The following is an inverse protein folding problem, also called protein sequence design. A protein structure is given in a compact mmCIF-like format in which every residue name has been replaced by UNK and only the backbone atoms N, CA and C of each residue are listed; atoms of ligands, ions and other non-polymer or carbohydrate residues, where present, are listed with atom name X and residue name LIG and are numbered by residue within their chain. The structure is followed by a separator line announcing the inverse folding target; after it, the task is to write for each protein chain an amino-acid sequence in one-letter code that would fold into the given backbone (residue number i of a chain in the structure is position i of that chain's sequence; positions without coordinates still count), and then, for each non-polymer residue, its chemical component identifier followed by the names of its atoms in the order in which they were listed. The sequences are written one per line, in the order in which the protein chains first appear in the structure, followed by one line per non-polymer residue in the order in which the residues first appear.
data_IF_260777969885
#
_entry.id   IF_260777969885
#
_cell.length_a   1.000
_cell.length_b   1.000
_cell.length_c   1.000
_cell.angle_alpha   90.00
_cell.angle_beta   90.00
_cell.angle_gamma   90.00
#
_symmetry.space_group_name_H-M   'P 1'
#
loop_
_entity.id
_entity.type
_entity.pdbx_description
1 polymer ?
#
# COMPACT_ATOMS: atom_id res chain seq x y z
N UNK A 1 -6.14 -20.99 11.38
CA UNK A 1 -6.81 -19.96 11.08
C UNK A 1 -7.87 -20.23 9.61
N UNK A 2 -8.90 -21.24 9.66
CA UNK A 2 -9.62 -21.39 8.56
C UNK A 2 -10.84 -21.01 8.62
N UNK A 3 -10.95 -19.48 8.08
CA UNK A 3 -12.32 -19.17 7.56
C UNK A 3 -12.81 -19.55 6.73
N UNK A 4 -13.47 -20.76 6.17
CA UNK A 4 -13.86 -21.68 5.39
C UNK A 4 -14.78 -22.59 5.82
N UNK A 5 -15.19 -22.53 7.37
CA UNK A 5 -15.88 -24.08 7.84
C UNK A 5 -17.24 -23.70 8.74
N UNK A 6 -17.29 -22.44 9.01
CA UNK A 6 -18.78 -21.63 8.78
C UNK A 6 -19.81 -21.17 7.69
N UNK A 7 -19.53 -21.25 6.44
CA UNK A 7 -20.06 -20.57 5.35
C UNK A 7 -20.26 -19.41 4.87
N UNK A 8 -20.49 -18.87 3.85
CA UNK A 8 -20.11 -17.85 2.78
C UNK A 8 -20.20 -16.76 3.56
N UNK A 9 -21.65 -16.56 4.21
CA UNK A 9 -21.82 -15.58 4.85
C UNK A 9 -21.56 -15.04 5.56
N UNK A 10 -21.15 -15.68 6.88
CA UNK A 10 -20.15 -15.86 7.87
C UNK A 10 -18.61 -15.11 7.55
N UNK A 11 -18.65 -16.03 6.20
CA UNK A 11 -16.81 -15.13 6.18
C UNK A 11 -17.37 -13.74 5.67
N UNK A 12 -18.11 -13.91 4.42
CA UNK A 12 -18.90 -12.28 4.14
C UNK A 12 -18.30 -11.22 5.43
N UNK A 13 -19.50 -11.30 6.42
CA UNK A 13 -19.40 -10.92 7.44
C UNK A 13 -18.59 -10.41 8.60
N UNK A 14 -17.81 -11.70 8.41
CA UNK A 14 -15.98 -11.25 9.44
C UNK A 14 -15.36 -10.37 8.34
N UNK A 15 -15.00 -10.35 7.17
CA UNK A 15 -14.26 -9.69 6.40
C UNK A 15 -14.38 -8.12 6.30
N UNK A 16 -16.54 -7.89 6.73
CA UNK A 16 -16.53 -6.73 6.50
C UNK A 16 -15.98 -6.04 8.23
N UNK A 17 -17.04 -6.95 8.59
CA UNK A 17 -16.53 -5.98 10.21
C UNK A 17 -14.66 -5.72 10.30
N UNK A 18 -13.96 -6.76 9.96
CA UNK A 18 -12.40 -6.86 10.25
C UNK A 18 -12.24 -4.86 9.52
N UNK A 19 -12.71 -4.87 8.06
CA UNK A 19 -12.27 -4.14 7.39
C UNK A 19 -12.60 -2.28 7.55
N UNK A 20 -14.25 -2.14 8.06
CA UNK A 20 -14.96 -1.20 9.24
C UNK A 20 -14.32 -0.91 10.05
N UNK A 21 -13.98 -1.95 11.50
CA UNK A 21 -13.02 -1.76 12.26
C UNK A 21 -11.74 -1.26 11.84
N UNK A 22 -11.18 -2.04 10.56
CA UNK A 22 -9.41 -1.07 10.37
C UNK A 22 -9.56 0.17 9.94
N UNK A 23 -11.04 0.42 8.98
CA UNK A 23 -11.08 2.00 8.65
C UNK A 23 -11.31 2.57 9.62
N UNK A 24 -12.43 2.57 10.38
CA UNK A 24 -12.45 3.35 11.83
C UNK A 24 -10.98 3.38 13.12
N UNK A 25 -10.10 2.44 13.13
CA UNK A 25 -9.56 2.52 14.02
C UNK A 25 -7.70 3.78 13.12
N UNK A 26 -7.99 3.88 12.10
CA UNK A 26 -7.15 4.55 11.15
C UNK A 26 -7.62 6.45 10.98
N UNK A 27 -8.98 6.41 11.69
CA UNK A 27 -9.59 7.68 11.93
C UNK A 27 -10.96 8.11 11.61
N UNK A 28 -11.39 9.23 12.82
CA UNK A 28 -12.89 9.79 12.64
C UNK A 28 -13.16 9.87 11.01
N UNK A 29 -12.65 10.31 10.66
CA UNK A 29 -12.93 11.02 9.01
C UNK A 29 -13.71 9.76 7.98
N UNK A 30 -14.87 10.06 7.18
CA UNK A 30 -15.52 9.21 6.27
C UNK A 30 -15.07 8.85 5.43
N UNK A 31 -13.84 9.36 5.16
CA UNK A 31 -12.39 9.24 4.25
C UNK A 31 -12.39 7.66 4.29
N UNK A 32 -11.74 7.51 6.02
CA UNK A 32 -11.20 6.18 6.14
C UNK A 32 -12.52 5.14 6.12
N UNK A 33 -13.54 5.10 6.19
CA UNK A 33 -14.78 4.63 6.72
C UNK A 33 -14.87 4.37 5.14
N UNK A 34 -14.29 4.97 3.80
CA UNK A 34 -14.79 4.76 2.52
C UNK A 34 -13.50 3.66 2.46
N UNK A 35 -12.46 3.77 2.74
CA UNK A 35 -11.23 3.29 2.28
C UNK A 35 -11.19 1.99 2.64
N UNK A 36 -11.77 1.82 3.70
CA UNK A 36 -12.07 0.42 4.85
C UNK A 36 -13.01 -0.38 3.85
N UNK A 37 -14.05 0.21 3.64
CA UNK A 37 -15.03 -0.16 2.43
C UNK A 37 -14.83 -0.59 1.59
N UNK A 38 -13.74 -0.03 0.61
CA UNK A 38 -13.09 0.05 -0.66
C UNK A 38 -12.80 -1.19 -0.65
N UNK A 39 -11.87 -1.69 0.14
CA UNK A 39 -10.98 -2.97 0.66
C UNK A 39 -11.59 -4.21 1.01
N UNK A 40 -12.49 -3.52 1.58
CA UNK A 40 -14.03 -4.90 1.42
C UNK A 40 -14.36 -5.44 0.50
N UNK A 41 -14.85 -4.24 -0.50
CA UNK A 41 -15.21 -5.06 -1.81
C UNK A 41 -14.52 -5.86 -2.89
N UNK A 42 -13.12 -4.99 -2.44
CA UNK A 42 -12.21 -5.88 -3.71
C UNK A 42 -11.91 -7.20 -2.88
N UNK A 43 -11.61 -7.43 -1.74
CA UNK A 43 -11.55 -8.68 -1.02
C UNK A 43 -12.46 -9.96 -1.67
N UNK A 44 -14.20 -9.37 -1.40
CA UNK A 44 -15.19 -9.60 -1.59
C UNK A 44 -14.97 -10.65 -2.60
N UNK A 45 -15.04 -9.34 -3.92
CA UNK A 45 -14.86 -9.47 -5.13
C UNK A 45 -14.17 -10.10 -5.60
N UNK A 46 -12.77 -10.60 -5.23
CA UNK A 46 -12.53 -11.14 -5.63
C UNK A 46 -12.34 -12.67 -4.67
N UNK A 47 -12.79 -13.15 -3.47
CA UNK A 47 -13.42 -14.41 -2.86
C UNK A 47 -14.75 -15.33 -3.55
N UNK A 48 -15.36 -14.10 -4.04
CA UNK A 48 -16.77 -14.77 -4.46
C UNK A 48 -16.73 -14.85 -6.33
N UNK A 49 -15.85 -13.91 -6.80
CA UNK A 49 -16.58 -13.98 -8.16
C UNK A 49 -14.98 -13.85 -8.82
N UNK A 50 -13.98 -13.42 -8.93
CA UNK A 50 -13.16 -13.04 -9.61
C UNK A 50 -11.60 -13.67 -9.51
N UNK A 51 -11.24 -14.42 -8.46
CA UNK A 51 -10.65 -15.28 -7.85
C UNK A 51 -9.81 -16.00 -8.47
N UNK A 52 -11.06 -17.36 -8.77
CA UNK A 52 -10.84 -18.08 -9.94
C UNK A 52 -10.38 -18.22 -11.22
N UNK A 53 -10.39 -16.41 -11.94
CA UNK A 53 -10.27 -15.55 -13.32
C UNK A 53 -8.78 -15.68 -12.94
N UNK A 54 -8.45 -14.70 -11.91
CA UNK A 54 -7.74 -13.63 -11.44
C UNK A 54 -6.16 -14.83 -11.62
N UNK A 55 -6.44 -16.05 -11.05
CA UNK A 55 -5.63 -17.00 -10.38
C UNK A 55 -5.07 -17.75 -11.47
N UNK A 56 -5.87 -17.95 -12.76
CA UNK A 56 -5.66 -18.24 -13.88
C UNK A 56 -4.33 -17.31 -14.46
N UNK A 57 -4.92 -15.81 -14.70
CA UNK A 57 -4.03 -14.88 -15.42
C UNK A 57 -3.76 -14.00 -14.36
N UNK A 58 -2.38 -14.71 -13.78
CA UNK A 58 -1.44 -13.72 -12.85
C UNK A 58 -0.78 -12.41 -13.00
N UNK A 59 -1.05 -12.17 -14.52
CA UNK A 59 -0.89 -10.93 -15.15
C UNK A 59 -2.05 -9.81 -15.30
N UNK A 60 -2.91 -9.94 -15.76
CA UNK A 60 -4.24 -9.42 -14.71
C UNK A 60 -4.61 -9.06 -13.44
N UNK A 61 -3.98 -10.34 -12.68
CA UNK A 61 -4.04 -10.02 -11.42
C UNK A 61 -2.77 -8.80 -10.80
N UNK A 62 -1.95 -8.67 -11.45
CA UNK A 62 -0.60 -7.80 -10.89
C UNK A 62 -1.73 -6.76 -11.38
N UNK A 63 -2.09 -6.68 -12.20
CA UNK A 63 -2.49 -5.26 -13.09
C UNK A 63 -3.71 -4.88 -12.01
N UNK A 64 -4.70 -5.39 -11.83
CA UNK A 64 -5.49 -5.17 -11.33
C UNK A 64 -5.58 -4.82 -9.79
N UNK A 65 -4.53 -5.39 -8.92
CA UNK A 65 -4.35 -4.83 -7.80
C UNK A 65 -3.40 -3.82 -7.52
N UNK A 66 -2.66 -3.32 -8.87
CA UNK A 66 -1.48 -2.61 -9.00
C UNK A 66 -2.00 -1.11 -9.40
N UNK A 67 -3.56 -1.32 -9.77
CA UNK A 67 -4.43 -0.33 -10.30
C UNK A 67 -5.35 0.23 -8.95
N UNK A 68 -5.68 -0.34 -8.16
CA UNK A 68 -6.94 -0.54 -7.14
C UNK A 68 -6.10 -0.31 -6.02
N UNK A 69 -4.69 -0.65 -5.77
CA UNK A 69 -4.47 -0.64 -4.29
C UNK A 69 -3.47 1.54 -4.30
N UNK A 70 -3.18 1.82 -5.13
CA UNK A 70 -3.34 3.07 -5.44
C UNK A 70 -4.55 3.93 -5.51
N UNK A 71 -5.48 3.44 -6.21
CA UNK A 71 -7.15 4.17 -6.03
C UNK A 71 -7.54 4.34 -4.21
N UNK A 72 -7.24 3.31 -3.75
CA UNK A 72 -7.84 2.81 -2.28
C UNK A 72 -6.46 3.97 -1.47
N UNK A 73 -5.68 4.17 -1.98
CA UNK A 73 -4.64 5.84 -1.08
C UNK A 73 -5.11 6.36 -1.05
N UNK A 74 -5.51 6.74 -2.19
CA UNK A 74 -6.29 8.54 -2.49
C UNK A 74 -7.40 8.68 -1.35
N UNK A 75 -8.56 7.79 -0.88
CA UNK A 75 -9.49 7.84 -0.16
C UNK A 75 -8.56 7.84 1.44
N UNK A 76 -7.40 7.00 1.41
CA UNK A 76 -7.22 7.41 2.96
C UNK A 76 -6.36 8.33 2.87
N UNK A 77 -5.69 9.45 2.13
CA UNK A 77 -4.71 10.34 2.19
C UNK A 77 -5.63 11.48 2.51
N UNK A 78 -6.90 11.96 1.24
CA UNK A 78 -7.69 12.76 1.99
C UNK A 78 -8.94 12.68 2.22
N UNK A 79 -9.51 13.82 2.61
CA UNK A 79 -11.13 14.09 2.63
C UNK A 79 -11.83 14.81 1.84
N UNK A 80 -10.65 15.61 1.12
CA UNK A 80 -11.56 16.99 0.13
C UNK A 80 -12.08 16.26 -0.96
N UNK A 81 -12.85 16.35 -1.51
CA UNK A 81 -13.52 15.27 -2.89
C UNK A 81 -12.50 16.19 -3.47
N UNK A 82 -12.49 17.30 -3.82
CA UNK A 82 -12.20 18.42 -5.34
C UNK A 82 -10.20 17.80 -5.42
N UNK A 83 -9.38 17.78 -3.78
CA UNK A 83 -8.19 17.18 -4.06
C UNK A 83 -7.97 15.58 -3.90
N UNK A 84 -9.33 14.95 -4.01
CA UNK A 84 -9.25 13.40 -4.80
C UNK A 84 -9.53 13.48 -6.11
N UNK A 85 -10.81 14.07 -6.84
CA UNK A 85 -10.93 14.36 -8.05
C UNK A 85 -9.25 14.72 -8.75
N UNK A 86 -8.70 15.66 -8.14
CA UNK A 86 -7.30 15.89 -8.38
C UNK A 86 -6.36 15.24 -8.80
N UNK A 87 -6.49 14.35 -7.60
CA UNK A 87 -5.28 13.07 -7.42
C UNK A 87 -5.51 12.23 -8.57
N UNK A 88 -6.95 11.31 -8.81
CA UNK A 88 -7.19 10.19 -9.80
C UNK A 88 -6.80 10.71 -11.00
N UNK A 89 -7.47 12.21 -11.47
CA UNK A 89 -6.86 13.09 -12.71
C UNK A 89 -5.91 12.75 -13.02
N UNK A 90 -4.43 13.36 -12.20
CA UNK A 90 -3.34 12.90 -11.73
C UNK A 90 -2.82 11.73 -12.17
N UNK A 91 -3.20 10.54 -11.43
CA UNK A 91 -2.91 8.92 -11.39
C UNK A 91 -3.19 8.56 -12.62
N UNK A 92 -4.34 8.40 -13.41
CA UNK A 92 -4.30 8.43 -14.69
C UNK A 92 -3.79 9.33 -16.24
N UNK A 93 -3.47 10.31 -15.54
CA UNK A 93 -2.88 11.31 -17.01
C UNK A 93 -3.96 11.97 -17.88
N UNK A 94 -5.09 12.18 -17.23
CA UNK A 94 -6.41 12.89 -17.39
C UNK A 94 -6.16 14.13 -17.77
N UNK A 95 -5.01 15.29 -17.17
CA UNK A 95 -4.83 16.12 -17.39
C UNK A 95 -3.73 16.92 -18.32
N UNK A 96 -3.46 17.58 -18.80
CA UNK A 96 -2.53 17.93 -19.29
C UNK A 96 -1.54 18.83 -18.80
N UNK A 97 -0.25 18.62 -18.61
CA UNK A 97 0.93 19.30 -18.17
C UNK A 97 0.20 21.08 -18.12
N UNK A 98 -0.16 21.48 -18.92
CA UNK A 98 -0.53 22.81 -19.22
C UNK A 98 -1.23 23.18 -18.17
N UNK A 99 -2.37 22.27 -18.20
CA UNK A 99 -3.71 22.82 -17.24
C UNK A 99 -2.90 22.72 -15.85
N UNK A 100 -1.89 22.05 -15.53
CA UNK A 100 -1.15 21.91 -13.87
C UNK A 100 0.15 22.83 -13.61
N UNK A 101 -1.12 24.04 -13.41
CA UNK A 101 -0.33 25.34 -12.64
C UNK A 101 0.81 24.59 -11.26
N UNK A 102 2.22 24.91 -11.86
CA UNK A 102 3.67 24.72 -10.57
C UNK A 102 3.78 23.33 -10.55
N UNK A 103 3.61 22.25 -11.55
CA UNK A 103 3.95 20.73 -12.06
C UNK A 103 5.20 20.94 -12.89
N UNK A 104 6.48 20.68 -12.38
CA UNK A 104 7.22 20.64 -13.62
C UNK A 104 7.62 19.05 -13.69
N UNK A 105 8.20 18.29 -14.14
CA UNK A 105 8.71 16.84 -15.08
C UNK A 105 9.20 16.85 -14.02
N UNK A 106 10.35 17.53 -13.47
CA UNK A 106 11.31 17.42 -12.84
C UNK A 106 11.08 17.39 -11.24
N UNK A 107 9.76 17.74 -10.77
CA UNK A 107 9.38 17.34 -9.41
C UNK A 107 9.73 15.65 -9.25
N UNK A 108 9.04 14.99 -10.02
CA UNK A 108 8.93 13.23 -9.93
C UNK A 108 10.74 13.16 -9.89
N UNK A 109 11.42 13.72 -10.50
CA UNK A 109 13.05 13.39 -9.84
C UNK A 109 13.21 13.94 -8.57
N UNK A 110 13.07 15.38 -8.29
CA UNK A 110 13.28 15.90 -7.34
C UNK A 110 12.64 15.07 -5.52
N UNK A 111 11.07 14.42 -5.45
CA UNK A 111 10.76 13.99 -4.63
C UNK A 111 10.55 12.26 -4.53
N UNK A 112 11.15 11.69 -6.04
CA UNK A 112 11.47 10.86 -6.40
C UNK A 112 12.79 9.81 -6.02
N UNK A 113 13.89 10.60 -6.03
CA UNK A 113 15.08 10.65 -5.88
C UNK A 113 15.43 9.78 -4.72
N UNK A 114 14.63 10.38 -3.61
CA UNK A 114 15.35 9.76 -1.79
C UNK A 114 15.18 8.17 -1.70
N UNK A 115 13.49 7.88 -2.65
CA UNK A 115 13.00 6.67 -2.76
C UNK A 115 13.28 5.64 -3.70
N UNK A 116 14.10 6.19 -4.72
CA UNK A 116 14.88 4.96 -5.38
C UNK A 116 15.67 3.36 -4.91
N UNK A 117 16.65 4.18 -4.12
CA UNK A 117 17.81 2.93 -3.33
C UNK A 117 16.71 2.26 -2.36
N UNK A 118 15.28 3.08 -2.15
CA UNK A 118 14.52 1.94 -1.32
C UNK A 118 13.50 1.10 -2.22
N UNK A 119 13.25 1.70 -3.47
CA UNK A 119 12.29 0.65 -4.29
C UNK A 119 13.20 -0.28 -4.61
N UNK A 120 14.98 0.08 -4.92
CA UNK A 120 15.51 -0.86 -5.77
C UNK A 120 15.59 -2.29 -4.71
N UNK A 121 16.19 -1.83 -3.73
CA UNK A 121 16.20 -2.54 -2.32
C UNK A 121 14.78 -3.42 -2.39
N UNK A 122 13.68 -2.89 -2.35
CA UNK A 122 12.59 -3.89 -2.13
C UNK A 122 12.78 -4.41 -3.20
N UNK A 123 12.57 -3.97 -4.74
CA UNK A 123 12.72 -5.12 -6.04
C UNK A 123 13.32 -6.15 -5.49
N UNK A 124 14.81 -5.83 -5.48
CA UNK A 124 15.65 -7.03 -5.00
C UNK A 124 15.30 -8.09 -3.99
N UNK A 125 14.66 -7.88 -2.79
CA UNK A 125 14.33 -8.71 -1.98
C UNK A 125 12.66 -9.01 -2.18
N UNK A 126 11.76 -8.45 -3.02
CA UNK A 126 10.54 -9.34 -3.36
C UNK A 126 10.95 -10.78 -4.43
N UNK A 127 12.03 -10.87 -5.04
CA UNK A 127 12.81 -11.77 -5.60
C UNK A 127 12.79 -12.87 -4.85
N UNK A 128 12.04 -14.44 -5.12
CA UNK A 128 12.31 -15.26 -4.12
C UNK A 128 13.32 -15.82 -3.66
N UNK A 129 14.43 -16.33 -4.61
CA UNK A 129 15.63 -16.45 -4.64
C UNK A 129 16.42 -15.91 -4.03
N UNK A 130 16.59 -14.61 -3.68
CA UNK A 130 17.19 -13.78 -3.26
C UNK A 130 16.69 -13.74 -2.08
N UNK A 131 15.89 -13.62 -1.61
CA UNK A 131 15.24 -13.89 -0.04
C UNK A 131 15.45 -15.10 0.22
N UNK A 132 15.71 -16.55 -0.15
CA UNK A 132 16.02 -17.24 0.96
C UNK A 132 17.45 -17.64 0.30
N UNK A 133 17.93 -17.22 -0.59
CA UNK A 133 19.59 -16.86 0.03
C UNK A 133 20.37 -16.23 1.00
N UNK A 134 19.57 -15.11 0.54
CA UNK A 134 19.76 -14.03 2.13
C UNK A 134 19.85 -14.59 3.78
N UNK A 135 18.07 -14.97 3.54
CA UNK A 135 17.66 -15.83 5.02
C UNK A 135 18.95 -16.90 5.43
N UNK A 136 19.34 -18.13 4.49
CA UNK A 136 19.55 -19.41 4.47
C UNK A 136 21.43 -18.42 5.50
N UNK A 137 21.47 -17.73 4.26
CA UNK A 137 23.18 -17.26 4.79
C UNK A 137 23.26 -16.13 6.61
N UNK A 138 22.16 -15.24 6.50
CA UNK A 138 21.84 -14.53 7.80
C UNK A 138 21.41 -15.34 9.05
N UNK A 139 20.33 -16.49 8.81
CA UNK A 139 19.87 -16.60 9.89
C UNK A 139 20.25 -16.92 11.24
N UNK A 140 21.74 -18.05 11.51
CA UNK A 140 22.14 -18.43 12.12
C UNK A 140 23.38 -17.70 12.18
N UNK A 141 23.78 -16.86 11.68
CA UNK A 141 24.94 -16.17 11.78
C UNK A 141 25.53 -15.20 12.66
N UNK A 142 25.84 -14.31 13.37
CA UNK A 142 26.29 -13.32 14.09
C UNK A 142 26.27 -11.91 13.25
N UNK A 143 26.70 -11.93 12.01
CA UNK A 143 26.80 -11.28 10.60
C UNK A 143 25.13 -10.74 10.69
N UNK A 144 23.99 -11.73 10.84
CA UNK A 144 22.68 -11.53 10.43
C UNK A 144 22.02 -10.83 11.61
N UNK A 145 22.40 -10.92 12.57
CA UNK A 145 22.14 -10.10 13.58
C UNK A 145 22.56 -8.59 14.05
N UNK A 146 24.31 -8.59 13.08
CA UNK A 146 24.24 -7.38 13.35
C UNK A 146 23.68 -6.74 12.09
N UNK A 147 23.65 -6.91 11.53
CA UNK A 147 22.32 -6.51 9.96
C UNK A 147 21.23 -5.95 10.37
N UNK A 148 20.32 -6.97 11.28
CA UNK A 148 19.53 -6.67 11.62
C UNK A 148 19.85 -5.39 12.83
N UNK A 149 20.83 -5.25 13.43
CA UNK A 149 20.59 -4.37 14.09
C UNK A 149 21.34 -2.91 13.75
N UNK A 150 21.78 -3.41 12.45
CA UNK A 150 22.17 -1.44 11.83
C UNK A 150 20.75 -1.25 10.93
N UNK A 151 20.07 -2.33 10.51
CA UNK A 151 18.67 -2.15 10.01
C UNK A 151 17.64 -1.33 10.94
N UNK A 152 17.86 -2.06 12.36
CA UNK A 152 17.02 -1.34 13.11
C UNK A 152 17.15 0.36 13.19
N UNK A 153 18.36 0.31 14.00
CA UNK A 153 18.96 2.03 13.95
C UNK A 153 18.97 2.73 12.65
N UNK A 154 19.34 2.10 11.75
CA UNK A 154 18.92 2.94 10.52
C UNK A 154 17.04 3.09 10.52
N UNK A 155 16.44 2.31 10.52
CA UNK A 155 14.79 2.71 10.49
C UNK A 155 14.68 3.69 11.45
N UNK A 156 15.09 3.75 12.47
CA UNK A 156 15.16 4.68 13.32
C UNK A 156 15.76 6.08 13.39
N UNK A 157 16.58 6.09 12.69
CA UNK A 157 17.37 7.45 12.07
C UNK A 157 16.44 7.77 11.28
N UNK A 158 15.89 7.06 10.39
CA UNK A 158 15.10 7.24 9.37
C UNK A 158 13.83 8.09 9.64
N UNK A 159 13.05 7.36 10.62
CA UNK A 159 11.86 7.92 11.45
C UNK A 159 12.15 9.25 12.21
N UNK A 160 13.36 9.28 12.66
CA UNK A 160 13.31 10.35 13.49
C UNK A 160 13.65 11.61 12.75
N UNK A 161 14.24 11.35 11.51
CA UNK A 161 14.90 12.69 10.27
C UNK A 161 13.70 12.57 9.74
N UNK A 162 12.85 11.82 9.63
CA UNK A 162 11.12 12.00 8.98
C UNK A 162 10.07 12.87 9.70
N UNK A 163 10.80 13.67 11.32
CA UNK A 163 9.79 14.21 11.45
C UNK A 163 9.15 15.22 11.27
N UNK A 164 9.85 15.82 10.00
CA UNK A 164 9.26 17.29 8.97
C UNK A 164 7.87 16.56 8.03
N UNK A 165 7.77 15.24 7.88
CA UNK A 165 7.10 15.04 7.26
C UNK A 165 5.80 14.53 8.26
N UNK A 166 4.98 15.26 8.73
CA UNK A 166 3.90 14.83 9.85
C UNK A 166 3.21 14.03 9.00
N UNK A 167 3.42 12.66 9.79
CA UNK A 167 2.79 11.68 9.39
C UNK A 167 1.04 11.88 8.94
N UNK A 168 0.85 10.95 7.90
CA UNK A 168 -0.67 10.59 7.42
C UNK A 168 -1.44 10.49 8.14
N UNK A 169 -1.27 10.15 9.81
CA UNK A 169 -1.79 9.93 10.61
C UNK A 169 -1.34 10.82 12.00
N UNK A 170 -1.17 11.72 12.04
CA UNK A 170 -1.70 13.34 12.97
C UNK A 170 -2.48 13.87 11.89
N UNK A 171 -3.52 13.83 11.49
CA UNK A 171 -4.67 14.61 10.81
C UNK A 171 -5.88 14.26 12.09
N UNK A 172 -5.60 15.32 13.12
CA UNK A 172 -6.21 14.74 14.43
C UNK A 172 -6.60 16.43 14.44
#
# INVERSE_FOLDING_TARGET
MGGNRNGKIKTVRNIFLVWLLTGIWHGAGWNFILWGMMLFVILITEKLFTGSFLSKHKIISYIYMFILIPCSWVFFFTDNTEEMKIWFTRMFGLISVDEMKNISTSDVLVYGKPYIPVLITAIIFCIPRVRKYVFVLLRKKIVGTVMCVILFFLSVFYLASGLENPFLYFRF
#
